data_IF_497877917234
#
_entry.id   IF_497877917234
#
_cell.length_a   1.000
_cell.length_b   1.000
_cell.length_c   1.000
_cell.angle_alpha   90.00
_cell.angle_beta   90.00
_cell.angle_gamma   90.00
#
_symmetry.space_group_name_H-M   'P 1'
#
loop_
_entity.id
_entity.type
_entity.pdbx_description
1 polymer ?
#
# COMPACT_ATOMS: atom_id res chain seq x y z
N UNK A 1 -0.72 9.98 -13.00
CA UNK A 1 -0.12 9.70 -11.38
C UNK A 1 0.86 9.41 -10.96
N UNK A 2 1.74 10.60 -10.69
CA UNK A 2 2.99 10.12 -10.65
C UNK A 2 3.72 11.08 -9.01
N UNK A 3 2.84 12.01 -8.64
CA UNK A 3 2.46 12.47 -7.31
C UNK A 3 1.41 12.28 -6.12
N UNK A 4 2.47 11.80 -4.69
CA UNK A 4 1.53 11.50 -4.02
C UNK A 4 1.11 12.96 -3.03
N UNK A 5 0.24 13.67 -3.49
CA UNK A 5 -0.03 15.36 -3.25
C UNK A 5 0.04 15.64 -1.64
N UNK A 6 0.03 14.54 -0.78
CA UNK A 6 -0.05 15.05 0.71
C UNK A 6 1.76 14.99 1.30
N UNK A 7 2.30 14.17 0.42
CA UNK A 7 3.31 14.25 0.70
C UNK A 7 4.51 15.20 0.07
N UNK A 8 3.73 15.74 -1.09
CA UNK A 8 4.60 16.99 -1.33
C UNK A 8 3.96 18.18 -0.14
N UNK A 9 3.05 18.31 0.37
CA UNK A 9 1.95 18.72 1.00
C UNK A 9 3.34 19.60 2.47
N UNK A 10 3.67 18.15 2.69
CA UNK A 10 4.57 18.12 3.96
C UNK A 10 6.07 18.09 3.90
N UNK A 11 6.45 17.98 2.28
CA UNK A 11 7.70 17.88 2.41
C UNK A 11 8.69 17.00 2.64
N UNK A 12 7.57 15.69 2.38
CA UNK A 12 7.82 14.23 2.99
C UNK A 12 7.73 13.19 1.70
N UNK A 13 8.64 13.41 0.97
CA UNK A 13 8.49 12.91 -0.36
C UNK A 13 9.08 12.10 -0.53
N UNK A 14 10.20 11.12 0.36
CA UNK A 14 10.69 10.17 0.98
C UNK A 14 10.30 8.97 1.24
N UNK A 15 10.41 7.69 0.04
CA UNK A 15 9.54 6.97 0.45
C UNK A 15 9.18 5.81 -0.36
N UNK A 16 8.59 4.57 -0.40
CA UNK A 16 7.70 3.45 -1.26
C UNK A 16 6.51 2.95 -0.73
N UNK A 17 5.94 2.63 -1.43
CA UNK A 17 5.30 1.50 -1.33
C UNK A 17 5.07 0.37 -2.43
N UNK A 18 5.27 -0.87 -1.72
CA UNK A 18 5.63 -2.00 -2.50
C UNK A 18 4.40 -3.02 -2.45
N UNK A 19 3.67 -3.20 -2.99
CA UNK A 19 2.40 -4.52 -3.12
C UNK A 19 3.08 -5.30 -3.92
N UNK A 20 3.05 -7.20 -3.13
CA UNK A 20 2.82 -8.20 -3.79
C UNK A 20 1.54 -8.86 -3.56
N UNK A 21 1.24 -9.65 -4.86
CA UNK A 21 -0.05 -9.84 -5.18
C UNK A 21 0.35 -11.23 -5.72
N UNK A 22 -0.69 -11.94 -5.67
CA UNK A 22 -0.69 -13.54 -6.10
C UNK A 22 -1.97 -14.10 -7.25
N UNK A 23 -1.09 -13.24 -8.69
CA UNK A 23 -2.18 -13.52 -9.90
C UNK A 23 -2.84 -14.55 -10.02
N UNK A 24 -2.15 -15.90 -9.72
CA UNK A 24 -2.99 -17.02 -9.68
C UNK A 24 -4.35 -16.84 -8.64
N UNK A 25 -4.62 -16.04 -7.83
CA UNK A 25 -5.46 -15.68 -6.83
C UNK A 25 -6.62 -14.49 -7.00
N UNK A 26 -7.12 -14.16 -7.88
CA UNK A 26 -8.05 -12.79 -8.61
C UNK A 26 -7.40 -12.13 -8.23
N UNK A 27 -5.26 -11.62 -8.62
CA UNK A 27 -4.85 -10.74 -7.47
C UNK A 27 -5.00 -10.21 -6.47
N UNK A 28 -5.07 -11.43 -5.44
CA UNK A 28 -5.17 -11.13 -4.35
C UNK A 28 -3.97 -10.20 -3.61
N UNK A 29 -3.86 -9.59 -2.40
CA UNK A 29 -3.03 -9.08 -1.85
C UNK A 29 -2.39 -10.16 -1.20
N UNK A 30 -0.75 -10.25 -1.26
CA UNK A 30 0.01 -11.48 -0.35
C UNK A 30 1.00 -10.37 0.54
N UNK A 31 0.94 -9.30 0.75
CA UNK A 31 2.17 -8.79 1.26
C UNK A 31 2.23 -7.42 0.76
N UNK A 32 2.35 -5.89 1.69
CA UNK A 32 2.59 -4.98 1.41
C UNK A 32 3.57 -4.10 2.41
N UNK A 33 5.10 -3.95 1.77
CA UNK A 33 5.87 -3.02 2.40
C UNK A 33 5.92 -1.54 2.25
N UNK A 34 5.96 -0.53 3.37
CA UNK A 34 6.03 0.65 3.29
C UNK A 34 6.82 1.32 4.27
N UNK A 35 7.66 2.44 3.07
CA UNK A 35 9.05 2.96 3.83
C UNK A 35 8.51 4.26 3.75
N UNK A 36 8.46 4.93 4.94
CA UNK A 36 8.00 6.59 5.01
C UNK A 36 7.52 6.81 6.59
N UNK A 37 8.06 7.63 7.02
CA UNK A 37 8.27 8.89 7.62
C UNK A 37 6.57 8.32 8.71
N UNK A 38 5.52 8.37 8.05
CA UNK A 38 4.25 8.01 8.43
C UNK A 38 3.82 6.53 8.42
N UNK A 39 4.80 5.37 8.07
CA UNK A 39 4.18 3.80 7.69
C UNK A 39 3.65 3.31 9.02
N UNK A 40 3.86 3.93 10.42
CA UNK A 40 3.07 3.22 11.25
C UNK A 40 1.64 3.57 11.40
N UNK A 41 1.13 4.52 10.62
CA UNK A 41 -0.29 4.82 10.39
C UNK A 41 -0.82 4.08 9.02
N UNK A 42 -0.22 3.83 7.97
CA UNK A 42 -0.73 3.40 6.86
C UNK A 42 -0.47 1.99 6.97
N UNK A 43 0.24 1.21 7.66
CA UNK A 43 0.46 0.02 7.60
C UNK A 43 -0.95 -1.22 7.97
N UNK A 44 -1.44 -0.29 9.18
CA UNK A 44 -2.96 -1.35 9.78
C UNK A 44 -3.92 -1.26 8.65
N UNK A 45 -4.15 -0.38 7.95
CA UNK A 45 -5.12 -0.49 6.59
C UNK A 45 -4.46 -1.59 5.64
N UNK A 46 -3.39 -2.08 5.00
CA UNK A 46 -2.55 -2.75 4.76
C UNK A 46 -2.80 -4.61 5.32
N UNK A 47 -2.53 -4.55 6.37
CA UNK A 47 -2.74 -5.71 7.50
C UNK A 47 -3.74 -6.36 7.28
N UNK A 48 -5.10 -5.14 7.02
CA UNK A 48 -6.43 -5.94 6.78
C UNK A 48 -6.54 -6.08 5.59
N UNK A 49 -5.88 -5.16 4.30
CA UNK A 49 -6.46 -6.03 3.04
C UNK A 49 -5.82 -7.37 2.91
N UNK A 50 -4.48 -7.86 4.02
CA UNK A 50 -3.74 -9.04 3.63
C UNK A 50 -4.88 -9.92 4.53
N UNK A 51 -5.36 -10.22 6.16
CA UNK A 51 -6.14 -10.75 6.90
C UNK A 51 -7.40 -10.74 6.01
N UNK A 52 -8.02 -9.94 5.01
CA UNK A 52 -8.84 -10.10 4.70
C UNK A 52 -9.53 -10.63 3.34
N UNK A 53 -7.73 -11.21 2.59
CA UNK A 53 -7.82 -11.39 1.39
C UNK A 53 -8.25 -10.76 0.50
N UNK A 54 -8.24 -9.11 0.82
CA UNK A 54 -8.77 -8.22 -0.86
C UNK A 54 -7.53 -8.68 -1.62
N UNK A 55 -8.53 -8.30 -2.49
CA UNK A 55 -7.81 -8.12 -4.27
C UNK A 55 -7.38 -6.49 -4.87
N UNK A 56 -6.83 -6.61 -5.55
CA UNK A 56 -6.46 -4.57 -6.40
C UNK A 56 -7.18 -4.07 -7.17
N UNK A 57 -8.08 -5.41 -8.28
CA UNK A 57 -9.04 -5.45 -8.99
C UNK A 57 -10.32 -5.15 -7.98
N UNK A 58 -10.69 -4.57 -7.32
CA UNK A 58 -12.14 -4.10 -6.38
C UNK A 58 -12.56 -2.81 -7.66
N UNK A 59 -13.34 -3.02 -8.69
CA UNK A 59 -13.77 -2.61 -9.69
C UNK A 59 -14.78 -3.01 -9.74
#
# INVERSE_FOLDING_TARGET
MTEVPKALTVNDTKGLIKMAVDPKKNNRIVGVHILSGIAANMIHEAVMAVKYRLTIDLC
#
